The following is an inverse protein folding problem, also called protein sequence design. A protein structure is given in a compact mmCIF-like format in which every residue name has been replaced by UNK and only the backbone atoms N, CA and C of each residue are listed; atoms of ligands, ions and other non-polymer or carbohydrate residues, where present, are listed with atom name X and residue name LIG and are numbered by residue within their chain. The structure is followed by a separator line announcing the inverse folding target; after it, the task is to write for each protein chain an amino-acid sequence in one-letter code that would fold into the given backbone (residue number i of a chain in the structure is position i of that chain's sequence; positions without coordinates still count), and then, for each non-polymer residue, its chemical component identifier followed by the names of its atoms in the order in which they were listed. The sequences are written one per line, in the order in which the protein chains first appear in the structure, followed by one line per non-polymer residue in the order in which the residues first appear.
data_IF_142728207402
#
_entry.id   IF_142728207402
#
_cell.length_a   1.000
_cell.length_b   1.000
_cell.length_c   1.000
_cell.angle_alpha   90.00
_cell.angle_beta   90.00
_cell.angle_gamma   90.00
#
_symmetry.space_group_name_H-M   'P 1'
#
loop_
_entity.id
_entity.type
_entity.pdbx_description
1 polymer ?
#
# COMPACT_ATOMS: atom_id res chain seq x y z
N UNK A 1 -25.28 -13.54 -8.45
CA UNK A 1 -24.88 -12.64 -7.71
C UNK A 1 -25.08 -11.14 -8.43
N UNK A 2 -25.96 -9.68 -7.89
CA UNK A 2 -26.25 -8.81 -8.12
C UNK A 2 -25.10 -8.14 -7.49
N UNK A 3 -25.02 -6.78 -7.79
CA UNK A 3 -23.34 -5.97 -7.81
C UNK A 3 -23.70 -5.84 -6.27
N UNK A 4 -24.84 -5.55 -5.44
CA UNK A 4 -25.09 -5.43 -4.45
C UNK A 4 -24.66 -6.45 -3.46
N UNK A 5 -25.07 -7.38 -3.84
CA UNK A 5 -24.61 -8.87 -2.94
C UNK A 5 -22.94 -8.88 -3.26
N UNK A 6 -22.32 -8.54 -4.38
CA UNK A 6 -21.08 -8.74 -4.68
C UNK A 6 -20.53 -7.59 -3.41
N UNK A 7 -21.01 -6.39 -3.36
CA UNK A 7 -20.10 -5.84 -2.76
C UNK A 7 -20.67 -5.83 -0.74
N UNK A 8 -21.88 -6.78 -0.16
CA UNK A 8 -22.05 -6.73 0.71
C UNK A 8 -20.96 -8.05 1.03
N UNK A 9 -21.44 -8.92 0.36
CA UNK A 9 -20.16 -10.37 0.40
C UNK A 9 -18.43 -9.34 0.38
N UNK A 10 -18.11 -8.89 0.32
CA UNK A 10 -16.72 -7.29 0.36
C UNK A 10 -16.77 -7.34 1.28
N UNK A 11 -17.53 -6.40 1.69
CA UNK A 11 -17.75 -5.64 3.27
C UNK A 11 -17.74 -6.76 4.39
N UNK A 12 -18.51 -8.14 4.05
CA UNK A 12 -18.61 -9.71 5.32
C UNK A 12 -17.21 -9.70 5.30
N UNK A 13 -16.33 -10.18 3.82
CA UNK A 13 -14.84 -10.67 4.19
C UNK A 13 -13.51 -9.76 4.81
N UNK A 14 -13.76 -8.02 4.88
CA UNK A 14 -13.30 -7.17 5.00
C UNK A 14 -13.26 -7.28 6.39
N UNK A 15 -14.63 -6.97 6.62
CA UNK A 15 -14.48 -7.31 8.11
C UNK A 15 -14.24 -8.31 8.69
N UNK A 16 -14.38 -9.51 8.69
CA UNK A 16 -13.29 -10.55 8.86
C UNK A 16 -12.21 -10.42 8.92
N UNK A 17 -11.27 -10.40 7.83
CA UNK A 17 -10.43 -9.93 7.79
C UNK A 17 -9.40 -9.03 8.75
N UNK A 18 -9.82 -8.22 9.22
CA UNK A 18 -9.78 -6.90 9.89
C UNK A 18 -10.12 -7.58 11.43
N UNK A 19 -11.40 -8.09 11.79
CA UNK A 19 -11.03 -9.34 13.23
C UNK A 19 -9.79 -10.06 13.18
N UNK A 20 -9.17 -10.97 11.97
CA UNK A 20 -8.88 -11.77 12.05
C UNK A 20 -7.31 -11.62 11.77
N UNK A 21 -6.81 -10.32 11.89
CA UNK A 21 -5.53 -9.80 11.21
C UNK A 21 -4.20 -10.62 11.84
N UNK A 22 -3.96 -11.04 12.68
CA UNK A 22 -3.08 -12.24 13.31
C UNK A 22 -2.49 -12.99 12.57
N UNK A 23 -4.02 -13.72 11.56
CA UNK A 23 -3.92 -15.02 10.95
C UNK A 23 -3.60 -14.64 9.83
N UNK A 24 -3.12 -13.89 9.21
CA UNK A 24 -3.03 -13.42 7.52
C UNK A 24 -1.19 -13.04 8.06
N UNK A 25 -0.43 -13.99 7.76
CA UNK A 25 1.14 -13.64 7.76
C UNK A 25 1.52 -12.67 6.59
N UNK A 26 2.46 -11.94 7.09
CA UNK A 26 2.94 -10.93 6.96
C UNK A 26 4.24 -11.38 6.16
N UNK A 27 4.01 -11.40 4.11
CA UNK A 27 4.94 -11.91 3.40
C UNK A 27 6.31 -11.25 3.58
N UNK A 28 7.39 -12.15 3.67
CA UNK A 28 8.77 -11.52 4.15
C UNK A 28 8.87 -10.62 3.22
N UNK A 29 8.35 -10.49 1.72
CA UNK A 29 8.84 -9.01 0.64
C UNK A 29 8.56 -8.11 1.28
N UNK A 30 6.85 -8.04 1.94
CA UNK A 30 7.06 -6.71 2.60
C UNK A 30 8.17 -5.49 3.55
N UNK A 31 8.32 -6.89 4.27
CA UNK A 31 9.60 -6.29 5.44
C UNK A 31 10.99 -6.05 4.38
N UNK A 32 11.37 -7.04 3.27
CA UNK A 32 12.51 -6.61 2.36
C UNK A 32 12.34 -5.29 2.09
N UNK A 33 11.34 -5.10 1.60
CA UNK A 33 10.87 -3.91 0.92
C UNK A 33 10.83 -2.69 1.83
N UNK A 34 10.35 -2.36 3.08
CA UNK A 34 10.42 -1.67 3.94
C UNK A 34 12.03 -1.67 4.68
N UNK A 35 12.65 -2.58 4.76
CA UNK A 35 14.24 -2.71 5.31
C UNK A 35 14.94 -1.94 4.19
N UNK A 36 14.99 -2.28 2.93
CA UNK A 36 15.22 -1.67 1.81
C UNK A 36 15.23 -0.05 1.81
N UNK A 37 13.78 0.16 1.84
CA UNK A 37 13.83 1.72 1.86
C UNK A 37 14.20 3.06 3.02
N UNK A 38 14.18 2.07 4.43
CA UNK A 38 15.00 2.57 5.79
C UNK A 38 16.36 2.46 5.14
N UNK A 39 16.75 1.63 4.38
CA UNK A 39 18.54 1.70 4.41
C UNK A 39 18.82 3.00 3.30
N UNK A 40 18.35 2.96 2.50
CA UNK A 40 18.24 4.27 1.23
C UNK A 40 17.94 5.84 2.00
N UNK A 41 17.03 5.47 2.80
CA UNK A 41 17.00 6.91 3.68
C UNK A 41 18.27 6.99 4.41
N UNK A 42 18.57 6.54 5.58
CA UNK A 42 20.01 6.21 6.25
C UNK A 42 20.72 6.64 5.67
N UNK A 43 21.12 5.85 3.85
CA UNK A 43 22.57 6.06 3.42
C UNK A 43 21.93 7.80 2.31
N UNK A 44 20.90 8.32 2.48
CA UNK A 44 20.73 9.65 1.80
C UNK A 44 19.87 9.86 0.46
N UNK A 45 19.98 8.23 -0.15
CA UNK A 45 19.57 8.11 -1.44
C UNK A 45 18.09 8.05 -1.16
N UNK A 46 17.23 8.23 -0.39
CA UNK A 46 15.74 8.25 -0.28
C UNK A 46 15.26 9.12 0.66
N UNK A 47 14.12 10.15 0.04
CA UNK A 47 13.65 10.89 1.17
C UNK A 47 12.27 10.90 1.59
N UNK A 48 11.59 11.15 2.64
CA UNK A 48 10.08 11.28 2.89
C UNK A 48 9.72 12.54 1.78
N UNK A 49 8.54 12.83 1.35
CA UNK A 49 7.94 14.18 0.71
C UNK A 49 6.85 14.12 1.27
N UNK A 50 5.83 15.42 1.06
CA UNK A 50 4.44 15.53 1.38
C UNK A 50 3.75 14.81 0.41
N UNK A 51 2.73 14.36 0.46
CA UNK A 51 1.79 13.24 0.05
C UNK A 51 1.00 14.23 -1.41
N UNK A 52 0.81 15.73 -0.98
CA UNK A 52 0.52 16.36 -2.54
C UNK A 52 1.35 17.04 -2.80
N UNK A 53 2.74 16.91 -2.97
CA UNK A 53 4.05 16.80 -3.39
C UNK A 53 4.36 15.32 -4.59
N UNK A 54 4.14 14.11 -3.83
CA UNK A 54 4.36 12.79 -4.28
C UNK A 54 3.27 12.86 -5.36
N UNK A 55 1.83 13.07 -5.14
CA UNK A 55 0.73 13.18 -5.95
C UNK A 55 1.17 13.76 -7.81
N UNK A 56 1.73 15.27 -7.40
CA UNK A 56 2.33 16.19 -8.30
C UNK A 56 2.83 15.96 -9.48
N UNK A 57 4.57 15.02 -8.59
CA UNK A 57 5.24 14.69 -9.62
C UNK A 57 4.58 13.18 -10.21
N UNK A 58 3.73 11.98 -9.46
CA UNK A 58 3.65 10.92 -10.50
C UNK A 58 2.63 11.74 -11.45
N UNK A 59 1.90 12.54 -11.36
CA UNK A 59 0.50 13.09 -12.73
C UNK A 59 1.47 13.77 -13.51
N UNK A 60 2.92 14.49 -13.12
CA UNK A 60 3.74 15.12 -14.02
C UNK A 60 4.62 13.86 -15.04
N UNK A 61 4.54 12.73 -14.31
CA UNK A 61 5.41 11.59 -14.88
C UNK A 61 4.84 11.09 -16.05
N UNK A 62 3.27 10.70 -15.41
CA UNK A 62 2.44 10.38 -16.72
C UNK A 62 2.27 10.89 -17.80
N UNK A 63 2.27 12.29 -17.74
CA UNK A 63 2.13 12.68 -18.92
C UNK A 63 3.07 13.20 -19.65
N UNK A 64 4.59 13.01 -18.83
CA UNK A 64 5.90 12.98 -20.20
C UNK A 64 5.77 11.45 -20.51
N UNK A 65 5.46 10.64 -20.63
CA UNK A 65 5.58 9.15 -21.34
C UNK A 65 4.59 8.94 -21.70
#
# INVERSE_FOLDING_TARGET
MTVKEKLQAMEELWSDLCCNQNQVPVPQWHKDTLDRQERLIKEGKATFVDWETAKKRIRIADRLS
#
